data_IF_376338780717
#
_entry.id   IF_376338780717
#
_cell.length_a   1.000
_cell.length_b   1.000
_cell.length_c   1.000
_cell.angle_alpha   90.00
_cell.angle_beta   90.00
_cell.angle_gamma   90.00
#
_symmetry.space_group_name_H-M   'P 1'
#
loop_
_entity.id
_entity.type
_entity.pdbx_description
1 polymer ?
#
# COMPACT_ATOMS: atom_id res chain seq x y z
N UNK A 1 -5.12 19.08 19.36
CA UNK A 1 -5.06 17.91 19.29
C UNK A 1 -5.38 17.17 18.52
N UNK A 2 -6.62 16.55 18.52
CA UNK A 2 -7.09 15.51 17.41
C UNK A 2 -6.70 16.24 16.05
N UNK A 3 -7.07 17.23 15.89
CA UNK A 3 -7.50 17.63 14.30
C UNK A 3 -5.35 17.50 13.81
N UNK A 4 -4.40 18.11 14.87
CA UNK A 4 -3.15 17.93 14.62
C UNK A 4 -2.58 16.72 13.82
N UNK A 5 -3.33 15.47 14.72
CA UNK A 5 -2.58 14.37 14.60
C UNK A 5 -3.31 13.71 13.19
N UNK A 6 -4.56 14.21 12.78
CA UNK A 6 -5.29 13.80 11.77
C UNK A 6 -4.04 14.83 10.50
N UNK A 7 -3.96 15.87 10.52
CA UNK A 7 -2.83 16.63 9.49
C UNK A 7 -1.41 15.99 9.50
N UNK A 8 -0.76 16.18 10.63
CA UNK A 8 0.35 14.89 10.94
C UNK A 8 0.43 13.78 10.06
N UNK A 9 -1.02 12.69 9.93
CA UNK A 9 -0.77 11.47 9.14
C UNK A 9 -1.10 11.56 8.07
N UNK A 10 -1.98 12.65 7.42
CA UNK A 10 -2.37 12.93 6.08
C UNK A 10 -0.89 13.38 5.04
N UNK A 11 0.04 14.22 6.08
CA UNK A 11 1.05 14.99 5.81
C UNK A 11 2.40 13.78 5.62
N UNK A 12 2.19 12.79 6.23
CA UNK A 12 2.95 11.81 6.37
C UNK A 12 2.34 10.80 4.92
N UNK A 13 1.09 10.28 5.15
CA UNK A 13 0.74 9.60 3.72
C UNK A 13 1.15 10.09 2.37
N UNK A 14 0.67 11.72 2.71
CA UNK A 14 1.10 12.14 0.98
C UNK A 14 2.67 12.28 0.60
N UNK A 15 3.61 12.35 1.76
CA UNK A 15 4.61 12.16 1.49
C UNK A 15 5.52 10.55 1.18
N UNK A 16 4.77 9.58 1.79
CA UNK A 16 4.86 8.11 1.52
C UNK A 16 4.70 7.62 0.15
N UNK A 17 3.40 8.36 -0.18
CA UNK A 17 2.93 8.23 -1.90
C UNK A 17 3.63 9.17 -2.88
N UNK A 18 4.50 10.15 -2.49
CA UNK A 18 5.52 10.97 -3.44
C UNK A 18 6.43 10.22 -3.63
N UNK A 19 7.05 9.36 -2.10
CA UNK A 19 8.18 8.23 -2.74
C UNK A 19 8.27 7.55 -3.84
N UNK A 20 7.04 6.44 -3.44
CA UNK A 20 6.62 5.80 -4.88
C UNK A 20 6.33 5.95 -5.92
N UNK A 21 5.67 7.16 -6.33
CA UNK A 21 5.09 7.88 -7.30
C UNK A 21 6.86 8.41 -8.12
N UNK A 22 7.68 8.66 -7.10
CA UNK A 22 8.94 9.16 -7.28
C UNK A 22 9.90 8.46 -7.87
N UNK A 23 9.29 6.73 -7.48
CA UNK A 23 10.28 5.50 -7.11
C UNK A 23 11.79 5.59 -6.37
N UNK A 24 11.56 5.85 -5.44
CA UNK A 24 12.46 6.26 -4.45
C UNK A 24 12.31 4.80 -3.35
N UNK A 25 11.93 3.54 -3.82
CA UNK A 25 11.41 2.76 -2.96
C UNK A 25 12.34 2.49 -1.98
N UNK A 26 13.89 2.38 -1.73
CA UNK A 26 14.31 2.30 -0.20
C UNK A 26 14.27 3.41 0.67
N UNK A 27 13.85 4.43 0.01
CA UNK A 27 13.37 5.65 1.22
C UNK A 27 11.82 5.09 1.89
N UNK A 28 11.12 4.48 0.74
CA UNK A 28 9.56 4.28 1.40
C UNK A 28 9.94 3.05 2.39
N UNK A 29 10.96 1.89 1.71
CA UNK A 29 11.15 0.89 2.97
C UNK A 29 11.34 1.37 4.11
N UNK A 30 12.05 2.33 4.05
CA UNK A 30 12.92 2.56 5.53
C UNK A 30 11.53 3.12 6.16
N UNK A 31 10.63 3.62 5.89
CA UNK A 31 9.38 3.74 6.67
C UNK A 31 8.34 2.89 7.84
N UNK A 32 8.80 1.76 7.17
CA UNK A 32 8.15 0.41 7.61
C UNK A 32 9.43 0.02 9.02
N UNK A 33 8.19 -0.29 10.10
CA UNK A 33 9.14 -1.06 11.04
C UNK A 33 10.03 -2.00 10.84
N UNK A 34 10.75 -2.82 11.74
CA UNK A 34 11.50 -4.19 11.27
C UNK A 34 10.72 -5.68 11.09
N UNK A 35 9.19 -5.25 12.15
CA UNK A 35 8.44 -6.33 12.21
C UNK A 35 6.92 -5.93 11.93
N UNK A 36 7.16 -5.00 10.55
CA UNK A 36 5.89 -4.75 9.73
C UNK A 36 5.74 -6.13 9.20
N UNK A 37 4.01 -5.99 8.70
CA UNK A 37 3.55 -6.52 8.21
C UNK A 37 2.81 -5.81 6.71
N UNK A 38 2.88 -6.14 5.86
CA UNK A 38 2.40 -5.33 4.66
C UNK A 38 1.25 -6.38 3.49
N UNK A 39 0.03 -6.46 3.49
CA UNK A 39 -0.78 -7.18 3.31
C UNK A 39 -2.04 -6.90 2.44
N UNK A 40 -1.96 -7.73 1.49
CA UNK A 40 -2.72 -6.96 0.27
C UNK A 40 -3.72 -8.56 0.20
N UNK A 41 -5.31 -8.75 0.98
CA UNK A 41 -5.60 -9.65 1.14
C UNK A 41 -6.44 -10.12 -1.05
N UNK A 42 -6.80 -10.97 -0.89
CA UNK A 42 -7.78 -11.57 -1.90
C UNK A 42 -9.04 -10.83 -1.43
N UNK A 43 -9.96 -10.28 -2.28
CA UNK A 43 -11.30 -10.50 -2.21
C UNK A 43 -12.44 -11.42 -2.65
N UNK A 44 -12.47 -12.58 -1.79
CA UNK A 44 -13.57 -13.69 -2.54
C UNK A 44 -15.58 -12.69 -2.43
N UNK A 45 -15.90 -12.64 -3.93
CA UNK A 45 -17.34 -12.20 -4.01
C UNK A 45 -18.06 -13.69 -3.79
N UNK A 46 -18.81 -14.07 -2.94
CA UNK A 46 -19.82 -15.40 -2.91
C UNK A 46 -20.58 -14.72 -3.77
N UNK A 47 -21.59 -15.57 -4.80
CA UNK A 47 -22.54 -15.07 -5.52
C UNK A 47 -23.51 -15.38 -4.74
N UNK A 48 -24.68 -14.81 -4.89
CA UNK A 48 -26.32 -13.95 -4.29
C UNK A 48 -25.67 -13.39 -2.89
N UNK A 49 -25.77 -12.19 -2.21
CA UNK A 49 -26.68 -11.70 -1.58
C UNK A 49 -25.58 -11.52 -0.36
N UNK A 50 -24.44 -12.10 -0.45
CA UNK A 50 -23.36 -11.83 0.33
C UNK A 50 -22.36 -10.63 0.15
N UNK A 51 -21.92 -10.26 1.90
CA UNK A 51 -21.07 -8.91 1.52
C UNK A 51 -19.86 -9.53 0.95
N UNK A 52 -18.92 -8.64 -0.02
CA UNK A 52 -17.49 -9.05 -0.22
C UNK A 52 -16.87 -9.51 1.39
N UNK A 53 -16.41 -10.76 1.11
CA UNK A 53 -15.54 -11.00 2.54
C UNK A 53 -14.13 -10.74 1.80
N UNK A 54 -13.52 -10.79 3.15
CA UNK A 54 -11.76 -10.77 3.16
C UNK A 54 -11.13 -11.83 3.19
N UNK A 55 -10.96 -12.75 2.24
CA UNK A 55 -10.60 -14.13 2.77
C UNK A 55 -9.43 -14.25 3.69
N UNK A 56 -10.25 -14.57 4.86
CA UNK A 56 -8.92 -14.67 6.10
C UNK A 56 -8.52 -15.88 6.35
N UNK A 57 -8.27 -16.65 5.19
CA UNK A 57 -7.33 -17.65 5.23
C UNK A 57 -5.90 -16.83 4.55
N UNK A 58 -4.50 -17.09 4.89
CA UNK A 58 -3.40 -16.47 4.82
C UNK A 58 -2.72 -17.04 3.70
N UNK A 59 -3.77 -18.27 2.88
CA UNK A 59 -2.96 -19.04 1.82
C UNK A 59 -3.18 -18.02 0.24
N UNK A 60 -3.98 -17.25 0.27
CA UNK A 60 -4.60 -16.60 -0.72
C UNK A 60 -4.19 -14.76 -0.27
N UNK A 61 -3.40 -14.88 -1.07
CA UNK A 61 -3.27 -12.71 -0.89
C UNK A 61 -2.28 -12.27 -2.02
N UNK A 62 -2.77 -11.05 -2.94
CA UNK A 62 -1.72 -10.57 -3.62
C UNK A 62 -0.24 -10.17 -2.72
N UNK A 63 -0.34 -10.00 -1.67
CA UNK A 63 0.40 -9.55 -0.87
C UNK A 63 0.47 -10.05 0.36
N UNK A 64 1.18 -10.98 1.11
CA UNK A 64 1.77 -10.74 2.36
C UNK A 64 3.07 -11.20 2.98
N UNK A 65 4.02 -9.99 3.39
CA UNK A 65 5.01 -9.73 2.99
C UNK A 65 5.51 -8.97 4.42
N UNK A 66 6.71 -9.56 4.92
CA UNK A 66 7.05 -8.76 5.88
C UNK A 66 8.58 -7.75 5.21
N UNK A 67 9.25 -6.93 6.42
CA UNK A 67 10.49 -6.68 6.01
C UNK A 67 11.34 -6.79 4.94
N UNK A 68 11.43 -8.26 5.42
CA UNK A 68 12.68 -8.55 4.29
C UNK A 68 12.35 -9.14 3.05
N UNK A 69 10.74 -9.92 3.33
CA UNK A 69 10.14 -9.69 1.84
C UNK A 69 10.12 -8.72 0.51
N UNK A 70 9.95 -7.57 1.57
CA UNK A 70 9.49 -6.11 0.87
C UNK A 70 10.89 -5.78 0.19
N UNK A 71 11.75 -6.34 0.97
CA UNK A 71 13.54 -5.77 0.69
C UNK A 71 13.47 -6.16 -0.88
N UNK A 72 13.81 -7.52 -0.82
CA UNK A 72 13.45 -8.62 -2.05
C UNK A 72 12.50 -8.36 -2.92
N UNK A 73 11.90 -7.62 -3.22
CA UNK A 73 10.53 -6.81 -4.03
C UNK A 73 11.56 -5.84 -4.38
N UNK A 74 12.13 -4.83 -3.74
CA UNK A 74 12.43 -3.67 -3.91
C UNK A 74 13.75 -3.79 -4.87
N UNK A 75 14.64 -4.76 -4.48
CA UNK A 75 15.89 -5.06 -4.70
C UNK A 75 15.35 -5.97 -6.51
N UNK A 76 14.66 -6.63 -6.61
CA UNK A 76 14.02 -6.83 -7.91
C UNK A 76 13.80 -6.25 -8.62
N UNK A 77 12.84 -5.07 -8.17
CA UNK A 77 12.58 -4.11 -9.27
C UNK A 77 13.96 -3.21 -9.55
N UNK A 78 14.91 -3.23 -8.85
CA UNK A 78 16.21 -2.66 -9.16
C UNK A 78 17.29 -3.25 -10.24
N UNK A 79 16.91 -4.27 -10.49
CA UNK A 79 17.50 -5.51 -11.15
C UNK A 79 16.83 -5.38 -12.64
N UNK A 80 17.90 -5.47 -13.87
CA UNK A 80 17.66 -6.02 -14.85
C UNK A 80 16.66 -6.91 -15.07
N UNK A 81 16.21 -7.69 -14.72
CA UNK A 81 15.64 -8.96 -14.65
C UNK A 81 13.97 -8.59 -14.28
N UNK A 82 13.63 -7.67 -14.39
CA UNK A 82 12.22 -7.01 -13.97
C UNK A 82 12.01 -6.27 -15.05
N UNK A 83 11.51 -7.47 -16.63
CA UNK A 83 11.26 -7.15 -17.84
C UNK A 83 10.13 -7.02 -17.59
N UNK A 84 9.27 -6.64 -16.58
CA UNK A 84 7.92 -5.92 -16.39
C UNK A 84 7.78 -4.57 -16.37
N UNK A 85 8.87 -4.24 -15.73
CA UNK A 85 9.04 -2.57 -15.63
C UNK A 85 10.42 -2.52 -16.38
N UNK A 86 10.54 -2.99 -17.53
CA UNK A 86 11.66 -1.86 -18.39
C UNK A 86 10.72 -1.57 -19.96
N UNK A 87 10.25 -0.36 -20.15
CA UNK A 87 10.58 0.80 -19.38
C UNK A 87 9.33 1.16 -17.98
N UNK A 88 10.02 2.06 -17.15
CA UNK A 88 9.65 1.57 -16.04
C UNK A 88 8.32 1.77 -15.79
N UNK A 89 7.26 2.13 -15.43
CA UNK A 89 5.63 2.48 -15.57
C UNK A 89 6.15 4.23 -14.73
N UNK A 90 4.87 5.04 -14.84
CA UNK A 90 4.22 6.09 -14.64
C UNK A 90 3.38 6.01 -13.61
N UNK A 91 3.44 6.28 -12.09
CA UNK A 91 2.67 6.60 -11.35
C UNK A 91 1.75 7.18 -10.90
N UNK A 92 0.53 7.61 -10.63
CA UNK A 92 0.58 8.62 -9.47
C UNK A 92 -0.64 8.45 -8.62
N UNK A 93 -0.53 8.19 -7.34
CA UNK A 93 -1.40 7.89 -5.76
C UNK A 93 -1.96 9.09 -5.78
N UNK A 94 -3.33 9.11 -5.64
CA UNK A 94 -4.35 10.02 -4.74
C UNK A 94 -4.33 9.24 -3.49
N UNK A 95 -4.34 10.13 -2.48
CA UNK A 95 -4.73 9.59 -0.92
C UNK A 95 -5.98 10.55 -0.69
N UNK A 96 -6.45 9.69 -0.04
CA UNK A 96 -7.87 10.42 0.38
C UNK A 96 -8.76 9.57 1.51
N UNK A 97 -9.70 10.50 2.25
CA UNK A 97 -10.64 10.11 3.22
C UNK A 97 -9.84 9.67 4.28
N UNK A 98 -8.83 10.53 4.41
CA UNK A 98 -7.85 9.72 5.70
C UNK A 98 -8.83 9.98 7.32
N UNK A 99 -8.67 9.19 7.79
CA UNK A 99 -9.41 8.92 9.13
C UNK A 99 -8.37 8.63 10.09
N UNK A 100 -8.14 8.84 11.48
CA UNK A 100 -7.47 8.52 12.67
C UNK A 100 -8.23 8.18 13.92
N UNK A 101 -7.63 6.83 14.25
CA UNK A 101 -8.02 6.23 15.72
C UNK A 101 -7.36 6.05 16.49
N UNK A 102 -7.03 6.03 17.34
CA UNK A 102 -5.68 5.44 18.93
C UNK A 102 -5.67 4.36 19.16
N UNK A 103 -5.04 3.72 18.47
CA UNK A 103 -4.65 2.31 18.61
C UNK A 103 -3.52 1.76 20.23
N UNK A 104 -3.13 0.77 20.65
CA UNK A 104 -3.17 -0.09 21.56
C UNK A 104 -2.05 0.43 21.83
N UNK A 105 -1.19 1.11 22.44
CA UNK A 105 0.52 1.10 23.09
C UNK A 105 0.64 2.77 22.78
N UNK A 106 -0.09 3.47 22.55
CA UNK A 106 0.37 5.09 21.72
C UNK A 106 0.78 4.87 19.81
N UNK A 107 0.15 4.10 19.86
CA UNK A 107 -0.17 3.61 17.78
C UNK A 107 -1.15 4.59 17.77
N UNK A 108 -0.94 4.70 16.18
CA UNK A 108 -2.10 5.16 15.19
C UNK A 108 -2.68 4.32 14.60
N UNK A 109 -3.85 4.29 14.41
CA UNK A 109 -4.85 3.70 13.54
C UNK A 109 -5.33 4.44 12.44
N UNK A 110 -4.78 4.43 11.20
CA UNK A 110 -4.77 5.58 10.16
C UNK A 110 -5.85 4.49 8.68
N UNK A 111 -7.21 4.95 8.62
CA UNK A 111 -7.90 4.57 7.36
C UNK A 111 -7.92 5.56 6.04
N UNK A 112 -7.75 5.14 4.83
CA UNK A 112 -7.67 6.09 3.97
C UNK A 112 -8.41 5.62 2.77
N UNK A 113 -8.50 6.62 1.54
CA UNK A 113 -8.87 5.39 0.25
C UNK A 113 -7.49 5.78 -0.51
N UNK A 114 -7.22 4.75 -1.56
CA UNK A 114 -6.10 5.15 -2.19
C UNK A 114 -6.70 5.12 -3.46
N UNK A 115 -6.63 5.69 -4.46
CA UNK A 115 -6.37 5.61 -6.23
C UNK A 115 -5.15 5.45 -6.48
N UNK A 116 -4.89 4.30 -7.44
CA UNK A 116 -2.78 4.45 -8.05
C UNK A 116 -3.56 4.29 -9.31
N UNK A 117 -3.13 5.25 -10.24
CA UNK A 117 -2.76 5.47 -12.09
C UNK A 117 -1.70 4.85 -12.35
N UNK A 118 -1.60 4.26 -13.31
CA UNK A 118 -0.70 3.83 -14.28
C UNK A 118 -0.72 3.38 -15.37
N UNK A 119 0.44 4.29 -15.91
CA UNK A 119 0.40 3.32 -17.51
C UNK A 119 1.91 3.27 -17.55
N UNK A 120 1.93 2.79 -18.92
CA UNK A 120 3.29 1.98 -18.92
C UNK A 120 3.08 1.74 -20.97
N UNK A 121 4.52 2.60 -21.41
CA UNK A 121 4.53 2.22 -23.12
C UNK A 121 3.08 3.04 -23.80
N UNK A 122 2.60 3.83 -23.24
CA UNK A 122 1.73 4.76 -23.78
C UNK A 122 0.40 4.01 -24.20
N UNK A 123 0.12 3.03 -24.01
CA UNK A 123 -0.51 2.01 -24.47
C UNK A 123 -1.23 1.21 -23.38
N UNK A 124 -1.20 0.83 -22.10
CA UNK A 124 -1.62 0.59 -21.08
C UNK A 124 -1.59 1.39 -19.88
N UNK A 125 -2.88 1.49 -19.73
CA UNK A 125 -3.64 2.23 -18.57
C UNK A 125 -4.41 0.89 -17.23
N UNK A 126 -3.68 0.98 -16.43
CA UNK A 126 -4.58 0.66 -15.27
C UNK A 126 -4.44 1.36 -14.45
N UNK A 127 -6.03 1.49 -13.73
CA UNK A 127 -6.53 2.08 -12.29
C UNK A 127 -7.15 1.25 -10.87
N UNK A 128 -5.97 1.28 -9.78
CA UNK A 128 -6.19 0.56 -8.55
C UNK A 128 -7.23 1.15 -7.72
N UNK A 129 -8.19 1.12 -7.46
CA UNK A 129 -8.45 1.49 -6.25
C UNK A 129 -8.79 0.61 -5.04
N UNK A 130 -8.36 1.00 -4.13
CA UNK A 130 -8.96 0.54 -2.27
C UNK A 130 -8.51 1.50 -1.16
N UNK A 131 -9.20 0.40 -0.46
CA UNK A 131 -8.82 1.21 1.29
C UNK A 131 -7.77 0.27 1.74
N UNK A 132 -7.08 1.39 2.37
CA UNK A 132 -5.95 0.98 3.50
C UNK A 132 -6.15 1.42 5.05
N UNK A 133 -6.07 0.31 5.62
CA UNK A 133 -5.60 0.56 7.10
C UNK A 133 -4.39 0.71 7.69
N UNK A 134 -3.45 1.37 8.25
CA UNK A 134 -2.42 1.78 8.97
C UNK A 134 -2.16 1.64 9.81
N UNK A 135 -1.48 0.90 10.79
CA UNK A 135 -1.05 0.70 12.04
C UNK A 135 0.12 1.70 11.94
N UNK A 136 0.26 2.94 12.48
CA UNK A 136 1.56 3.96 12.40
C UNK A 136 2.01 3.67 14.22
N UNK A 137 2.91 3.42 14.29
CA UNK A 137 4.14 3.86 15.43
C UNK A 137 4.70 5.30 15.49
N UNK A 138 4.50 5.78 16.38
CA UNK A 138 6.01 7.27 16.62
C UNK A 138 7.45 6.74 16.41
N UNK A 139 8.03 7.96 15.62
CA UNK A 139 9.28 7.79 15.12
C UNK A 139 10.13 9.40 15.46
N UNK A 140 10.16 9.85 16.86
CA UNK A 140 10.10 11.30 16.68
C UNK A 140 9.27 11.82 16.31
N UNK A 141 9.77 13.13 15.49
CA UNK A 141 8.39 13.93 14.91
C UNK A 141 7.45 13.50 13.63
N UNK A 142 7.89 12.45 13.32
CA UNK A 142 6.83 11.38 11.93
C UNK A 142 6.62 10.19 12.77
N UNK A 143 6.31 9.10 11.78
CA UNK A 143 5.93 7.75 11.66
C UNK A 143 6.86 7.08 11.05
N UNK A 144 6.25 5.30 11.59
CA UNK A 144 6.93 4.67 10.80
C UNK A 144 5.49 3.28 10.57
N UNK A 145 5.90 2.57 9.71
CA UNK A 145 3.96 1.84 9.37
C UNK A 145 4.34 0.38 9.60
N UNK A 146 3.91 0.05 11.14
CA UNK A 146 4.20 -1.25 11.27
C UNK A 146 2.78 -2.22 10.80
N UNK A 147 2.43 -1.53 10.26
CA UNK A 147 1.25 -2.87 9.58
C UNK A 147 0.70 -1.91 8.49
N UNK A 148 0.23 -2.61 7.32
CA UNK A 148 -0.39 -2.20 6.08
C UNK A 148 -1.39 -3.22 5.92
N UNK A 149 -3.09 -2.95 5.71
CA UNK A 149 -3.12 -3.23 4.97
C UNK A 149 -4.19 -2.96 3.73
N UNK A 150 -4.20 -3.40 2.53
CA UNK A 150 -4.96 -2.95 2.08
C UNK A 150 -5.80 -3.80 0.57
N UNK A 151 -7.15 -3.39 0.92
CA UNK A 151 -8.11 -4.28 0.25
C UNK A 151 -8.48 -3.45 -0.67
N UNK A 152 -8.64 -4.11 -2.00
CA UNK A 152 -8.30 -3.49 -3.85
C UNK A 152 -9.90 -4.01 -4.11
N UNK A 153 -10.52 -2.87 -4.50
CA UNK A 153 -12.22 -2.73 -4.70
C UNK A 153 -12.45 -3.48 -6.29
N UNK A 154 -11.47 -4.86 -6.53
CA UNK A 154 -11.89 -5.60 -7.36
C UNK A 154 -11.19 -7.09 -7.22
N UNK A 155 -11.74 -7.67 -7.32
CA UNK A 155 -11.60 -9.44 -7.87
C UNK A 155 -10.99 -9.83 -8.53
N UNK A 156 -10.51 -9.48 -9.45
CA UNK A 156 -9.56 -9.61 -10.75
C UNK A 156 -8.93 -8.62 -10.60
N UNK A 157 -7.03 -8.54 -10.55
CA UNK A 157 -6.41 -7.44 -10.99
C UNK A 157 -6.78 -7.23 -12.46
N UNK A 158 -6.14 -6.13 -13.21
CA UNK A 158 -6.78 -5.51 -14.20
C UNK A 158 -4.95 -6.16 -15.34
N UNK A 159 -4.19 -6.25 -14.13
CA UNK A 159 -2.70 -6.57 -15.00
C UNK A 159 -2.47 -7.99 -14.18
N UNK A 160 -1.78 -8.85 -15.18
CA UNK A 160 -0.73 -10.05 -14.98
C UNK A 160 0.54 -9.55 -14.39
N UNK A 161 0.54 -8.47 -14.09
CA UNK A 161 2.15 -8.22 -12.99
C UNK A 161 1.58 -7.40 -12.39
N UNK A 162 2.02 -7.68 -10.87
CA UNK A 162 1.77 -6.61 -9.54
C UNK A 162 3.24 -6.25 -9.18
N UNK A 163 3.50 -5.30 -9.94
CA UNK A 163 4.39 -5.11 -9.85
C UNK A 163 5.00 -3.04 -9.67
N UNK A 164 3.92 -3.26 -8.56
CA UNK A 164 3.35 -1.98 -7.85
C UNK A 164 2.87 -1.72 -6.44
N UNK A 165 3.40 -1.23 -5.76
CA UNK A 165 2.86 -1.15 -3.65
C UNK A 165 1.50 -0.11 -3.83
N UNK A 166 0.75 -0.67 -3.05
CA UNK A 166 0.01 0.37 -2.64
C UNK A 166 0.18 1.14 -1.36
#
# INVERSE_FOLDING_TARGET
MARDLLREVEQFLYAEARLLDERRYEDWLALFTSDCRYWVPLMSTRERGGAAEVTGNHELAHFDDNKGTLTLRIKRLATNFAYAEDPPSRTVRVVSNVQTEEGGNGAVKAFSNLILYRTRLETTTDIFAGRREDVLRRNGAGFNIASRKVVLAVNVLPSNNLSVFF
#
